data_IF_507728259987
#
_entry.id   IF_507728259987
#
_cell.length_a   1.000
_cell.length_b   1.000
_cell.length_c   1.000
_cell.angle_alpha   90.00
_cell.angle_beta   90.00
_cell.angle_gamma   90.00
#
_symmetry.space_group_name_H-M   'P 1'
#
loop_
_entity.id
_entity.type
_entity.pdbx_description
1 polymer ?
#
# COMPACT_ATOMS: atom_id res chain seq x y z
N UNK A 1 6.52 9.58 13.07
CA UNK A 1 5.22 9.80 13.94
C UNK A 1 4.07 10.65 12.82
N UNK A 2 2.85 9.38 12.96
CA UNK A 2 2.00 9.80 12.22
C UNK A 2 0.66 10.27 12.93
N UNK A 3 -0.22 11.22 12.36
CA UNK A 3 -1.24 11.82 12.89
C UNK A 3 -2.42 11.15 12.27
N UNK A 4 -2.90 10.66 12.74
CA UNK A 4 -4.09 9.94 12.53
C UNK A 4 -5.58 10.48 12.90
N UNK A 5 -6.66 9.86 12.84
CA UNK A 5 -8.02 11.01 13.46
C UNK A 5 -8.35 10.98 14.72
N UNK A 6 -8.09 10.03 15.48
CA UNK A 6 -8.24 9.53 16.73
C UNK A 6 -6.30 9.53 17.53
N UNK A 7 -5.82 9.48 17.00
CA UNK A 7 -4.67 9.20 17.80
C UNK A 7 -3.25 10.13 16.90
N UNK A 8 -2.24 10.95 17.62
CA UNK A 8 -1.50 11.55 17.45
C UNK A 8 -0.08 10.86 17.79
N UNK A 9 0.60 10.33 16.75
CA UNK A 9 1.82 9.13 16.99
C UNK A 9 2.94 10.42 17.17
N UNK A 10 3.19 11.86 17.29
CA UNK A 10 3.83 12.39 18.03
C UNK A 10 3.97 12.17 19.79
N UNK A 11 3.18 12.06 20.08
CA UNK A 11 2.82 11.55 21.84
C UNK A 11 3.68 11.08 22.23
N UNK A 12 4.07 9.72 21.70
CA UNK A 12 4.67 8.63 21.97
C UNK A 12 6.13 8.77 21.44
N UNK A 13 6.50 9.54 21.30
CA UNK A 13 7.85 10.26 20.75
C UNK A 13 8.91 9.04 22.04
N UNK A 14 8.85 9.82 23.49
CA UNK A 14 9.29 9.75 24.33
C UNK A 14 9.52 8.08 24.13
N UNK A 15 8.21 7.38 24.57
CA UNK A 15 8.53 5.78 24.68
C UNK A 15 9.23 5.28 23.49
N UNK A 16 8.70 5.38 22.19
CA UNK A 16 10.00 5.17 21.29
C UNK A 16 11.39 5.12 21.69
N UNK A 17 11.73 6.36 21.80
CA UNK A 17 13.16 6.39 22.20
C UNK A 17 13.91 6.16 23.26
N UNK A 18 12.97 5.66 24.25
CA UNK A 18 12.67 4.68 25.38
C UNK A 18 12.82 3.36 24.89
N UNK A 19 12.39 2.68 24.41
CA UNK A 19 12.79 1.64 23.41
C UNK A 19 14.23 1.48 22.73
N UNK A 20 14.43 2.54 22.83
CA UNK A 20 16.20 2.19 21.43
C UNK A 20 16.13 2.83 20.56
N UNK A 21 14.95 3.69 19.77
CA UNK A 21 15.22 4.38 18.27
C UNK A 21 16.21 5.07 19.12
N UNK A 22 16.65 5.65 17.95
CA UNK A 22 17.28 6.77 17.56
C UNK A 22 17.08 8.24 16.42
N UNK A 23 16.49 7.85 15.18
CA UNK A 23 15.82 8.47 14.47
C UNK A 23 14.50 8.55 14.88
N UNK A 24 13.76 9.82 14.94
CA UNK A 24 12.09 10.24 14.57
C UNK A 24 11.84 10.84 13.40
N UNK A 25 10.78 10.61 12.19
CA UNK A 25 10.54 10.92 11.03
C UNK A 25 9.06 12.12 11.99
N UNK A 26 8.58 13.48 11.81
CA UNK A 26 7.84 14.16 11.97
C UNK A 26 7.40 14.99 10.97
N UNK A 27 6.36 15.20 11.37
CA UNK A 27 5.87 16.62 11.03
C UNK A 27 5.75 17.67 10.82
N UNK A 28 6.36 19.02 10.28
CA UNK A 28 7.00 20.14 10.65
C UNK A 28 6.23 21.12 11.65
N UNK A 29 4.88 20.79 11.47
CA UNK A 29 3.80 21.60 12.52
C UNK A 29 4.63 21.32 13.84
N UNK A 30 5.62 19.91 14.42
CA UNK A 30 5.40 19.43 15.51
C UNK A 30 7.12 19.79 16.05
N UNK A 31 7.80 20.85 15.27
CA UNK A 31 9.32 20.80 15.33
C UNK A 31 9.71 20.95 16.34
N UNK A 32 9.04 21.79 17.18
CA UNK A 32 9.06 22.39 18.98
C UNK A 32 9.37 20.90 19.65
N UNK A 33 8.85 19.78 19.25
CA UNK A 33 9.28 18.93 19.79
C UNK A 33 10.77 18.23 19.80
N UNK A 34 11.86 19.17 19.18
CA UNK A 34 13.09 18.64 18.90
C UNK A 34 13.73 19.02 19.90
N UNK A 35 13.84 20.30 20.71
CA UNK A 35 13.78 20.57 21.66
C UNK A 35 14.17 19.86 23.24
N UNK A 36 13.01 18.97 22.93
CA UNK A 36 12.40 17.86 24.40
C UNK A 36 13.40 16.66 24.39
N UNK A 37 14.49 16.53 22.93
CA UNK A 37 15.30 15.38 22.75
C UNK A 37 16.82 15.39 21.84
N UNK A 38 17.29 16.45 23.10
CA UNK A 38 18.49 16.87 22.45
C UNK A 38 19.41 16.11 21.56
N UNK A 39 19.44 14.49 22.03
CA UNK A 39 20.60 13.31 21.65
C UNK A 39 19.65 12.61 20.60
N UNK A 40 18.72 13.31 20.08
CA UNK A 40 18.15 12.27 18.96
C UNK A 40 18.00 12.80 18.05
N UNK A 41 17.96 12.66 16.87
CA UNK A 41 17.85 12.49 15.31
C UNK A 41 16.24 12.84 15.25
N UNK A 42 16.08 13.59 14.13
CA UNK A 42 14.89 13.82 13.48
C UNK A 42 15.29 14.54 12.28
N UNK A 43 14.22 13.94 11.27
CA UNK A 43 13.66 13.91 10.14
C UNK A 43 12.29 15.02 9.74
N UNK A 44 12.79 15.94 9.35
CA UNK A 44 10.99 16.90 9.69
C UNK A 44 10.50 16.99 8.38
N UNK A 45 9.14 16.49 7.74
CA UNK A 45 8.61 16.49 6.54
C UNK A 45 7.47 17.39 6.86
N UNK A 46 6.95 18.08 6.08
CA UNK A 46 5.67 18.81 5.46
C UNK A 46 4.28 17.18 5.74
N UNK A 47 4.62 16.22 5.24
CA UNK A 47 3.42 15.36 5.47
C UNK A 47 4.35 14.22 5.50
N UNK A 48 3.88 12.83 6.82
CA UNK A 48 4.66 11.72 7.52
C UNK A 48 3.80 10.87 6.92
N UNK A 49 2.56 11.00 5.93
CA UNK A 49 2.23 9.92 5.49
C UNK A 49 2.73 9.53 3.74
N UNK A 50 3.42 10.45 3.31
CA UNK A 50 3.72 10.54 2.13
C UNK A 50 5.22 10.55 1.91
N UNK A 51 5.86 10.61 3.22
CA UNK A 51 7.30 10.33 3.31
C UNK A 51 7.17 8.85 3.54
N UNK A 52 6.14 8.34 4.24
CA UNK A 52 6.45 6.62 4.68
C UNK A 52 5.90 5.90 3.23
N UNK A 53 5.26 6.50 2.32
CA UNK A 53 5.12 5.80 1.00
C UNK A 53 6.59 6.17 0.12
N UNK A 54 7.08 7.53 0.04
CA UNK A 54 8.28 7.23 -0.58
C UNK A 54 9.45 7.07 0.10
N UNK A 55 9.59 6.52 1.17
CA UNK A 55 10.45 5.43 2.27
C UNK A 55 10.16 4.32 1.53
N UNK A 56 8.88 3.45 1.58
CA UNK A 56 8.80 2.18 1.26
C UNK A 56 8.97 2.11 -0.67
N UNK A 57 8.41 3.27 -1.32
CA UNK A 57 8.93 2.83 -2.97
C UNK A 57 10.41 3.03 -2.68
N UNK A 58 11.37 3.57 -2.32
CA UNK A 58 12.44 3.56 -2.46
C UNK A 58 13.07 2.72 -2.11
N UNK A 59 12.27 1.62 -0.87
CA UNK A 59 13.25 0.68 -0.27
C UNK A 59 12.50 -0.73 -1.42
N UNK A 60 12.17 -0.64 -1.81
CA UNK A 60 11.04 -1.69 -3.02
C UNK A 60 12.34 -1.52 -4.52
N UNK A 61 12.31 0.06 -4.53
CA UNK A 61 13.26 0.00 -6.05
C UNK A 61 14.49 -0.09 -6.06
N UNK A 62 15.25 -0.64 -4.85
CA UNK A 62 16.74 -0.87 -4.50
C UNK A 62 16.92 -2.31 -3.98
N UNK A 63 15.45 -3.19 -3.94
CA UNK A 63 15.69 -4.50 -4.10
C UNK A 63 14.73 -5.23 -5.09
N UNK A 64 14.10 -4.39 -5.99
CA UNK A 64 14.06 -4.81 -7.21
C UNK A 64 13.04 -6.44 -7.64
N UNK A 65 11.94 -6.33 -6.71
CA UNK A 65 11.23 -7.98 -7.21
C UNK A 65 10.21 -7.64 -7.97
N UNK A 66 9.78 -9.08 -8.73
CA UNK A 66 8.49 -8.47 -9.41
C UNK A 66 6.72 -8.62 -8.16
N UNK A 67 6.17 -7.27 -8.27
CA UNK A 67 5.21 -7.10 -7.72
C UNK A 67 3.69 -7.79 -8.51
N UNK A 68 2.88 -8.08 -7.73
CA UNK A 68 1.51 -8.37 -7.78
C UNK A 68 0.29 -8.21 -7.28
N UNK A 69 -0.29 -7.30 -7.28
CA UNK A 69 -1.54 -6.50 -6.86
C UNK A 69 -2.91 -7.30 -7.22
N UNK A 70 -3.67 -7.44 -5.42
CA UNK A 70 -4.83 -8.19 -5.93
C UNK A 70 -5.86 -6.68 -5.32
N UNK A 71 -6.74 -6.11 -6.29
CA UNK A 71 -7.56 -5.39 -6.03
C UNK A 71 -8.93 -6.04 -6.39
N UNK A 72 -10.00 -5.25 -5.51
CA UNK A 72 -11.54 -6.02 -5.99
C UNK A 72 -12.15 -5.67 -5.11
N UNK A 73 -13.81 -5.54 -5.08
CA UNK A 73 -14.65 -5.56 -3.84
C UNK A 73 -14.40 -6.70 -3.14
N UNK A 74 -14.24 -8.01 -3.36
CA UNK A 74 -14.69 -8.88 -2.88
C UNK A 74 -13.32 -10.34 -3.10
N UNK A 75 -13.18 -10.87 -2.03
CA UNK A 75 -12.15 -12.28 -1.82
C UNK A 75 -10.92 -11.58 -2.26
N UNK A 76 -10.36 -10.42 -2.45
CA UNK A 76 -8.97 -10.01 -2.53
C UNK A 76 -7.94 -10.95 -1.20
N UNK A 77 -8.44 -10.80 0.11
CA UNK A 77 -7.30 -11.93 0.73
C UNK A 77 -7.26 -13.14 0.90
N UNK A 78 -8.35 -13.42 0.10
CA UNK A 78 -8.19 -14.85 -0.05
C UNK A 78 -7.51 -14.98 -1.48
N UNK A 79 -7.60 -14.16 -2.42
CA UNK A 79 -7.20 -14.78 -3.77
C UNK A 79 -5.39 -14.49 -3.32
N UNK A 80 -5.53 -13.02 -2.81
CA UNK A 80 -3.92 -12.79 -2.04
C UNK A 80 -3.14 -13.98 -1.63
N UNK A 81 -3.81 -14.65 -0.50
CA UNK A 81 -3.16 -15.59 0.13
C UNK A 81 -2.89 -17.36 -1.02
N UNK A 82 -3.84 -17.45 -1.54
CA UNK A 82 -4.03 -18.46 -2.56
C UNK A 82 -2.62 -17.67 -3.78
N UNK A 83 -2.56 -17.19 -4.30
CA UNK A 83 -1.57 -17.29 -5.02
C UNK A 83 -0.19 -16.94 -4.21
N UNK A 84 -0.09 -16.53 -3.47
CA UNK A 84 1.00 -16.42 -2.44
C UNK A 84 1.76 -17.54 -2.07
N UNK A 85 0.73 -19.18 -1.40
CA UNK A 85 0.69 -19.94 -0.94
C UNK A 85 1.21 -20.51 -2.36
N UNK A 86 0.71 -20.60 -3.52
CA UNK A 86 1.03 -21.09 -4.97
C UNK A 86 2.31 -20.80 -5.29
N UNK A 87 2.74 -19.21 -5.02
CA UNK A 87 4.00 -18.47 -5.52
C UNK A 87 5.19 -19.09 -4.83
N UNK A 88 5.19 -19.64 -3.53
CA UNK A 88 5.59 -19.61 -1.82
C UNK A 88 6.49 -21.45 -2.50
N UNK A 89 5.65 -22.22 -3.38
CA UNK A 89 6.54 -23.33 -4.12
C UNK A 89 7.73 -22.96 -4.49
N UNK A 90 8.05 -21.77 -4.80
CA UNK A 90 9.37 -22.00 -5.16
C UNK A 90 9.92 -20.53 -5.56
N UNK A 91 9.22 -19.36 -5.33
CA UNK A 91 9.50 -18.32 -4.22
C UNK A 91 9.44 -17.97 -2.92
N UNK A 92 10.46 -17.22 -2.34
CA UNK A 92 10.30 -16.18 -1.09
C UNK A 92 9.16 -15.07 -1.34
N UNK A 93 8.02 -15.22 -0.69
CA UNK A 93 7.20 -14.32 -1.11
C UNK A 93 6.66 -13.14 0.30
N UNK A 94 6.93 -11.93 -0.10
CA UNK A 94 6.65 -10.70 0.85
C UNK A 94 5.04 -10.54 0.20
N UNK A 95 3.97 -11.07 1.39
CA UNK A 95 2.82 -10.69 1.34
C UNK A 95 2.29 -9.84 2.18
N UNK A 96 1.23 -8.77 1.84
CA UNK A 96 0.49 -8.03 2.53
C UNK A 96 -0.18 -9.03 3.77
N UNK A 97 -0.41 -8.62 5.23
CA UNK A 97 -0.72 -9.36 6.61
C UNK A 97 -2.18 -8.47 7.06
N UNK A 98 -2.90 -9.27 7.45
CA UNK A 98 -4.07 -8.48 7.95
C UNK A 98 -4.96 -7.90 6.74
N UNK A 99 -5.04 -6.48 7.20
CA UNK A 99 -5.83 -5.51 5.93
C UNK A 99 -4.77 -4.41 5.80
N UNK A 100 -3.72 -4.18 5.39
CA UNK A 100 -2.50 -3.40 5.53
C UNK A 100 -2.46 -3.30 4.03
N UNK A 101 -3.70 -2.95 3.48
CA UNK A 101 -3.75 -2.95 2.19
C UNK A 101 -3.97 -1.20 1.46
N UNK A 102 -3.94 -0.17 2.92
CA UNK A 102 -3.86 1.37 2.59
C UNK A 102 -2.90 1.72 2.08
N UNK A 103 -2.75 2.99 2.46
CA UNK A 103 -1.99 4.08 2.26
C UNK A 103 -0.44 4.23 3.42
N UNK A 104 -1.09 3.40 4.52
CA UNK A 104 0.00 3.43 5.38
C UNK A 104 0.10 2.01 5.43
N UNK A 105 -0.72 0.70 5.34
CA UNK A 105 -0.04 -0.55 5.66
C UNK A 105 0.55 -1.00 4.50
N UNK A 106 0.19 -0.79 3.10
CA UNK A 106 0.84 -0.86 1.95
C UNK A 106 2.79 -0.43 1.98
N UNK A 107 2.67 0.54 2.91
CA UNK A 107 3.78 0.90 2.69
C UNK A 107 4.55 0.09 4.14
N UNK A 108 4.03 0.10 5.16
CA UNK A 108 4.75 -1.00 5.95
C UNK A 108 5.27 -2.61 5.85
N UNK A 109 3.72 -2.97 4.58
CA UNK A 109 3.93 -4.23 4.53
C UNK A 109 5.93 -4.06 3.12
N UNK A 110 5.71 -3.06 2.45
CA UNK A 110 6.74 -2.94 1.66
C UNK A 110 8.46 -3.05 2.60
N UNK A 111 8.96 -1.96 3.50
CA UNK A 111 9.34 -1.84 4.51
C UNK A 111 9.72 -3.19 5.25
N UNK A 112 9.12 -4.20 5.26
CA UNK A 112 9.17 -5.54 5.53
C UNK A 112 10.45 -6.51 4.34
N UNK A 113 9.95 -5.75 3.14
CA UNK A 113 11.16 -6.19 2.73
C UNK A 113 12.67 -6.59 2.86
N UNK A 114 13.75 -7.84 2.32
CA UNK A 114 14.60 -8.22 2.47
C UNK A 114 15.27 -9.14 1.70
N UNK A 115 16.76 -9.11 1.67
CA UNK A 115 17.50 -9.81 0.78
C UNK A 115 16.81 -11.17 0.50
N UNK A 116 15.99 -11.87 1.29
CA UNK A 116 15.36 -13.23 1.03
C UNK A 116 14.37 -13.42 0.23
N UNK A 117 13.52 -11.90 0.55
CA UNK A 117 12.42 -11.94 -0.81
C UNK A 117 12.41 -11.50 -1.96
N UNK A 118 11.99 -12.74 -2.50
CA UNK A 118 12.13 -12.56 -4.94
C UNK A 118 10.80 -12.71 -4.95
N UNK A 119 9.38 -12.01 -4.73
CA UNK A 119 8.54 -12.17 -4.83
C UNK A 119 7.51 -11.04 -4.08
N UNK A 120 6.83 -10.42 -4.68
CA UNK A 120 5.73 -10.05 -3.43
C UNK A 120 4.51 -9.69 -4.07
N UNK A 121 3.03 -10.39 -3.37
CA UNK A 121 1.99 -10.24 -3.58
C UNK A 121 1.14 -9.30 -2.39
N UNK A 122 0.82 -8.06 -2.90
CA UNK A 122 0.23 -7.38 -2.34
C UNK A 122 -1.52 -7.18 -2.40
N UNK A 123 -2.00 -7.14 -1.36
CA UNK A 123 -3.23 -6.57 -1.09
C UNK A 123 -3.48 -5.19 -1.50
N UNK A 124 -4.60 -4.79 -2.34
CA UNK A 124 -4.54 -3.49 -2.37
C UNK A 124 -6.25 -2.81 -2.54
N UNK A 125 -6.73 -1.73 -1.53
CA UNK A 125 -7.93 -1.58 -1.55
C UNK A 125 -8.32 0.38 -1.57
N UNK A 126 -9.30 0.53 -1.71
CA UNK A 126 -9.37 2.16 -1.54
C UNK A 126 -10.62 2.34 -1.65
N UNK A 127 -10.90 3.48 -0.37
CA UNK A 127 -12.47 4.49 -0.05
C UNK A 127 -12.45 5.22 -1.39
N UNK A 128 -11.30 5.88 -1.83
CA UNK A 128 -11.97 7.16 -2.78
C UNK A 128 -10.88 7.05 -3.59
N UNK A 129 -11.61 7.81 -4.60
CA UNK A 129 -10.74 7.51 -6.38
C UNK A 129 -9.53 8.42 -5.59
N UNK A 130 -8.50 7.81 -6.81
CA UNK A 130 -7.05 8.41 -6.75
C UNK A 130 -6.02 7.25 -5.53
N UNK A 131 -7.11 6.40 -4.85
CA UNK A 131 -6.39 6.15 -3.68
C UNK A 131 -5.28 5.10 -4.56
N UNK A 132 -6.25 3.95 -4.89
CA UNK A 132 -5.49 2.99 -5.54
C UNK A 132 -4.07 3.58 -6.79
N UNK A 133 -4.17 4.94 -7.08
CA UNK A 133 -3.13 5.27 -8.23
C UNK A 133 -2.33 5.42 -7.14
N UNK A 134 -2.23 6.36 -6.22
CA UNK A 134 -1.04 6.44 -5.29
C UNK A 134 -0.73 5.05 -4.75
N UNK A 135 -1.34 4.12 -4.52
CA UNK A 135 -0.75 3.09 -3.80
C UNK A 135 0.38 2.52 -4.99
N UNK A 136 -0.51 2.30 -6.16
CA UNK A 136 0.60 2.06 -7.55
C UNK A 136 1.80 2.68 -8.18
N UNK A 137 2.02 3.96 -7.61
CA UNK A 137 3.11 5.02 -7.73
C UNK A 137 4.09 4.16 -6.76
N UNK A 138 3.60 3.85 -5.47
CA UNK A 138 4.57 3.19 -4.52
C UNK A 138 5.10 1.92 -4.80
N UNK A 139 3.84 0.75 -4.96
CA UNK A 139 4.30 -0.34 -5.00
C UNK A 139 4.52 -0.83 -6.80
N UNK A 140 4.50 0.00 -7.37
CA UNK A 140 5.23 -0.42 -9.35
C UNK A 140 5.13 -1.78 -9.50
N UNK A 141 3.86 -2.08 -9.56
CA UNK A 141 3.22 -3.31 -9.89
C UNK A 141 3.59 -3.82 -11.15
N UNK A 142 4.07 -5.34 -11.27
CA UNK A 142 4.11 -5.66 -12.68
C UNK A 142 3.42 -6.79 -13.25
N UNK A 143 2.35 -7.05 -12.48
CA UNK A 143 1.32 -7.70 -12.15
C UNK A 143 0.33 -7.03 -11.40
N UNK A 144 -1.40 -7.42 -11.84
CA UNK A 144 -2.61 -7.40 -11.24
C UNK A 144 -3.62 -7.65 -11.79
N UNK A 145 -4.39 -7.91 -10.60
CA UNK A 145 -6.17 -8.50 -10.59
C UNK A 145 -6.95 -7.74 -9.86
N UNK A 146 -8.00 -7.38 -10.19
CA UNK A 146 -9.14 -7.29 -9.47
C UNK A 146 -10.12 -8.60 -9.91
N UNK A 147 -10.51 -8.72 -8.60
CA UNK A 147 -11.25 -9.81 -8.25
C UNK A 147 -12.63 -10.02 -8.87
N UNK A 148 -13.37 -9.27 -8.66
CA UNK A 148 -14.92 -8.93 -8.73
C UNK A 148 -14.92 -7.62 -8.55
N UNK A 149 -16.43 -6.54 -9.05
CA UNK A 149 -16.66 -5.40 -8.96
C UNK A 149 -18.47 -5.33 -8.04
N UNK A 150 -17.77 -4.76 -6.98
CA UNK A 150 -19.23 -5.17 -5.69
C UNK A 150 -19.80 -3.90 -5.29
N UNK A 151 -21.06 -4.13 -4.52
CA UNK A 151 -21.54 -3.33 -3.80
C UNK A 151 -20.42 -2.32 -2.89
N UNK A 152 -19.53 -2.24 -2.57
CA UNK A 152 -18.83 -1.66 -1.44
C UNK A 152 -18.28 0.09 -1.22
N UNK A 153 -18.51 1.08 -0.25
CA UNK A 153 -17.80 1.81 0.00
C UNK A 153 -19.38 3.05 -1.42
N UNK A 154 -20.16 2.64 -1.28
CA UNK A 154 -21.76 3.39 -2.34
C UNK A 154 -21.68 4.88 -1.80
N UNK A 155 -21.17 5.19 -0.16
CA UNK A 155 -21.38 6.25 -0.22
C UNK A 155 -20.73 7.33 -0.27
N UNK A 156 -19.36 6.82 -1.17
CA UNK A 156 -18.07 7.60 -1.61
C UNK A 156 -17.89 7.52 -3.41
N UNK A 157 -18.48 6.12 -3.76
CA UNK A 157 -18.09 5.91 -5.35
C UNK A 157 -19.83 6.03 -6.20
N UNK A 158 -21.21 5.96 -4.93
CA UNK A 158 -22.11 6.34 -5.38
C UNK A 158 -22.91 5.10 -5.92
N UNK A 159 -22.36 4.78 -6.82
CA UNK A 159 -22.65 3.26 -7.81
C UNK A 159 -21.61 2.10 -7.96
N UNK A 160 -22.28 1.30 -8.53
CA UNK A 160 -21.29 0.27 -9.33
C UNK A 160 -20.17 0.74 -10.39
N UNK A 161 -20.68 1.84 -11.36
CA UNK A 161 -19.54 2.32 -12.14
C UNK A 161 -18.80 3.09 -11.22
N UNK A 162 -18.96 3.91 -10.72
CA UNK A 162 -17.80 4.41 -9.48
C UNK A 162 -16.87 3.28 -8.49
N UNK A 163 -17.30 2.50 -8.09
CA UNK A 163 -16.58 1.18 -7.84
C UNK A 163 -15.75 0.87 -8.69
N UNK A 164 -16.44 0.29 -10.01
CA UNK A 164 -15.25 -0.25 -11.00
C UNK A 164 -14.41 0.55 -11.57
N UNK A 165 -14.59 2.24 -11.50
CA UNK A 165 -13.73 3.36 -11.64
C UNK A 165 -12.67 3.36 -10.38
N UNK A 166 -13.20 3.32 -9.52
CA UNK A 166 -11.86 3.12 -8.61
C UNK A 166 -11.29 1.98 -8.48
N UNK A 167 -11.52 0.79 -8.57
CA UNK A 167 -10.55 -0.40 -8.66
C UNK A 167 -10.02 -0.62 -10.03
N UNK A 168 -10.42 0.06 -11.26
CA UNK A 168 -9.26 0.01 -12.52
C UNK A 168 -8.49 1.13 -12.33
N UNK A 169 -8.11 2.14 -11.33
CA UNK A 169 -7.35 2.59 -11.57
C UNK A 169 -5.95 1.43 -11.23
N UNK A 170 -5.96 0.41 -11.17
CA UNK A 170 -4.72 -0.79 -11.01
C UNK A 170 -4.55 -1.23 -12.65
N UNK A 171 -5.51 -1.16 -13.63
CA UNK A 171 -5.41 -1.32 -15.42
C UNK A 171 -5.08 -0.41 -15.59
N UNK A 172 -5.32 1.08 -15.47
CA UNK A 172 -4.88 1.92 -16.25
C UNK A 172 -3.34 2.26 -15.97
N UNK A 173 -2.74 1.99 -14.48
CA UNK A 173 -1.78 1.86 -14.08
C UNK A 173 -0.87 1.23 -14.60
N UNK A 174 -1.14 -0.47 -15.11
CA UNK A 174 -0.54 -1.94 -15.68
C UNK A 174 -0.60 -1.08 -17.56
N UNK A 175 -1.39 -1.15 -17.95
CA UNK A 175 -1.82 -0.55 -19.50
C UNK A 175 -0.56 0.60 -19.45
N UNK A 176 -0.59 1.53 -19.03
CA UNK A 176 -0.11 2.82 -19.01
C UNK A 176 1.79 2.23 -18.97
N UNK A 177 2.30 1.65 -18.03
CA UNK A 177 3.52 0.83 -17.65
C UNK A 177 3.86 -0.36 -18.72
N UNK A 178 2.94 -0.55 -19.61
CA UNK A 178 2.92 -2.11 -20.22
C UNK A 178 3.44 -3.49 -19.04
N UNK A 179 2.37 -3.21 -18.24
CA UNK A 179 2.69 -4.47 -17.40
C UNK A 179 1.73 -4.88 -17.68
N UNK A 180 1.28 -6.32 -16.92
CA UNK A 180 0.42 -7.35 -17.03
C UNK A 180 -0.64 -7.27 -16.15
N UNK A 181 -2.16 -7.66 -17.08
CA UNK A 181 -3.22 -7.83 -16.61
C UNK A 181 -4.47 -9.20 -16.31
N UNK A 182 -4.98 -9.64 -15.16
CA UNK A 182 -5.25 -11.07 -15.50
C UNK A 182 -6.52 -10.06 -14.90
N UNK A 183 -7.81 -10.74 -15.96
CA UNK A 183 -9.25 -10.57 -16.48
C UNK A 183 -10.14 -11.49 -15.51
N UNK A 184 -10.93 -10.78 -14.77
CA UNK A 184 -11.69 -12.07 -14.26
C UNK A 184 -13.21 -11.99 -15.41
N UNK A 185 -13.22 -12.86 -16.09
CA UNK A 185 -13.95 -13.44 -16.78
C UNK A 185 -15.05 -13.99 -17.00
N UNK A 186 -15.81 -14.01 -15.79
CA UNK A 186 -17.08 -14.48 -15.13
C UNK A 186 -17.77 -13.06 -14.22
N UNK A 187 -16.90 -11.74 -14.28
CA UNK A 187 -17.31 -10.24 -14.03
C UNK A 187 -17.48 -9.80 -15.15
N UNK A 188 -18.75 -9.05 -15.37
CA UNK A 188 -19.23 -8.66 -16.46
C UNK A 188 -18.86 -7.09 -16.84
N UNK A 189 -18.58 -6.83 -15.12
CA UNK A 189 -17.69 -5.46 -15.33
C UNK A 189 -16.18 -5.06 -15.11
N UNK A 190 -15.52 -5.89 -15.30
CA UNK A 190 -14.55 -6.28 -15.43
C UNK A 190 -14.04 -6.25 -17.10
N UNK A 191 -15.07 -7.05 -17.84
CA UNK A 191 -14.50 -7.11 -19.10
C UNK A 191 -15.16 -5.74 -19.87
N UNK A 192 -15.67 -4.91 -19.71
CA UNK A 192 -16.07 -3.54 -20.18
C UNK A 192 -14.61 -3.04 -20.14
N UNK A 193 -13.49 -3.01 -19.01
CA UNK A 193 -12.23 -2.73 -19.89
C UNK A 193 -11.13 -3.63 -20.77
N UNK A 194 -11.63 -4.77 -20.79
CA UNK A 194 -10.59 -5.42 -21.81
C UNK A 194 -10.53 -4.21 -23.56
#
# INVERSE_FOLDING_TARGET
>A
AIKGENTDGHKYLKDVFNQGCEIAVINKSNSKLIHQFKHKSFVVVNDTIKYLGNLAAYHLSTNRIPVLCVAGSNGKTTTKDLIADVLSVRYNVLKTEGNFNNHIGLPLTLLRLNNKHNFAVLEVGSNHFGELDYLMEICKPDYGLVTNIGKEHLEFFKNLNGVAKAEFELYDYLRKNKKFCFFNLDDSLSLIHI
#
